data_IF_711328760939
#
_entry.id   IF_711328760939
#
_cell.length_a   1.000
_cell.length_b   1.000
_cell.length_c   1.000
_cell.angle_alpha   90.00
_cell.angle_beta   90.00
_cell.angle_gamma   90.00
#
_symmetry.space_group_name_H-M   'P 1'
#
loop_
_entity.id
_entity.type
_entity.pdbx_description
1 polymer ?
#
# COMPACT_ATOMS: atom_id res chain seq x y z
N UNK A 1 -44.35 -33.07 53.71
CA UNK A 1 -44.45 -32.76 52.01
C UNK A 1 -43.72 -31.47 51.71
N UNK A 2 -42.53 -32.14 51.46
CA UNK A 2 -41.42 -31.14 50.82
C UNK A 2 -42.02 -31.18 48.95
N UNK A 3 -41.84 -29.77 49.17
CA UNK A 3 -42.33 -29.21 47.50
C UNK A 3 -40.89 -29.12 46.54
N UNK A 4 -40.60 -29.99 45.76
CA UNK A 4 -39.20 -29.93 44.87
C UNK A 4 -39.73 -28.73 43.97
N UNK A 5 -39.19 -27.41 43.87
CA UNK A 5 -38.95 -26.88 42.37
C UNK A 5 -37.99 -27.11 41.29
N UNK A 6 -38.75 -27.30 40.31
CA UNK A 6 -37.75 -27.34 39.30
C UNK A 6 -37.69 -26.38 38.82
N UNK A 7 -36.09 -25.95 38.61
CA UNK A 7 -35.27 -24.43 37.73
C UNK A 7 -35.35 -25.49 36.33
N UNK A 8 -36.10 -24.94 35.26
CA UNK A 8 -35.92 -25.00 33.78
C UNK A 8 -35.06 -23.68 33.50
N UNK A 9 -33.83 -24.42 32.98
CA UNK A 9 -32.79 -23.55 32.57
C UNK A 9 -32.97 -23.17 31.22
N UNK A 10 -33.85 -21.63 30.51
CA UNK A 10 -33.23 -21.62 29.38
C UNK A 10 -31.99 -21.60 28.75
N UNK A 11 -31.63 -22.22 27.95
CA UNK A 11 -30.50 -22.30 26.96
C UNK A 11 -30.82 -21.39 26.00
N UNK A 12 -30.88 -20.09 25.67
CA UNK A 12 -30.17 -18.98 24.57
C UNK A 12 -29.36 -19.51 23.71
N UNK A 13 -29.71 -20.83 22.96
CA UNK A 13 -28.24 -21.16 21.27
C UNK A 13 -28.67 -19.32 20.58
N UNK A 14 -27.53 -18.67 21.43
CA UNK A 14 -27.00 -17.90 20.22
C UNK A 14 -26.51 -18.02 19.08
N UNK A 15 -27.53 -18.27 17.79
CA UNK A 15 -26.75 -18.13 16.78
C UNK A 15 -25.84 -16.78 16.21
N UNK A 16 -25.01 -17.46 16.18
CA UNK A 16 -23.60 -16.76 15.47
C UNK A 16 -23.94 -16.76 14.17
N UNK A 17 -24.26 -15.02 13.98
CA UNK A 17 -24.27 -15.18 12.90
C UNK A 17 -22.69 -14.26 12.95
N UNK A 18 -21.87 -15.26 12.47
CA UNK A 18 -20.85 -15.33 11.56
C UNK A 18 -20.80 -14.25 10.38
N UNK A 19 -20.68 -13.24 10.98
CA UNK A 19 -19.71 -11.92 9.93
C UNK A 19 -18.49 -12.31 9.16
N UNK A 20 -18.47 -13.20 8.33
CA UNK A 20 -17.18 -13.57 7.69
C UNK A 20 -16.35 -12.21 7.33
N UNK A 21 -15.21 -12.27 8.71
CA UNK A 21 -14.60 -10.94 8.55
C UNK A 21 -13.55 -11.81 7.42
N UNK A 22 -13.53 -10.38 6.81
CA UNK A 22 -12.38 -10.58 5.62
C UNK A 22 -11.09 -11.61 6.07
N UNK A 23 -10.70 -12.31 5.32
CA UNK A 23 -9.54 -12.93 6.08
C UNK A 23 -8.69 -12.38 6.08
N UNK A 24 -7.37 -11.74 6.96
CA UNK A 24 -6.24 -10.78 6.82
C UNK A 24 -5.46 -10.75 5.37
N UNK A 25 -5.57 -12.12 5.11
CA UNK A 25 -4.49 -12.73 3.99
C UNK A 25 -5.12 -12.23 2.52
N UNK A 26 -6.34 -11.89 2.31
CA UNK A 26 -6.89 -11.43 0.98
C UNK A 26 -6.54 -10.00 1.03
N UNK A 27 -5.45 -9.21 -0.05
CA UNK A 27 -5.43 -7.98 0.14
C UNK A 27 -6.38 -7.11 -0.83
N UNK A 28 -7.24 -8.02 -1.96
CA UNK A 28 -7.85 -7.56 -3.07
C UNK A 28 -9.59 -6.94 -1.67
N UNK A 29 -9.59 -7.46 -0.55
CA UNK A 29 -10.56 -7.59 0.62
C UNK A 29 -10.44 -6.84 1.55
N UNK A 30 -9.49 -5.86 1.62
CA UNK A 30 -9.06 -5.44 2.27
C UNK A 30 -10.34 -3.80 3.21
N UNK A 31 -10.74 -4.00 3.69
CA UNK A 31 -11.48 -2.77 4.16
C UNK A 31 -10.99 -1.62 4.71
N UNK A 32 -11.17 -0.05 4.32
CA UNK A 32 -10.44 0.79 4.63
C UNK A 32 -10.90 1.40 5.97
N UNK A 33 -10.45 1.52 6.93
CA UNK A 33 -10.91 2.11 8.12
C UNK A 33 -11.77 3.69 8.07
N UNK A 34 -11.33 4.26 7.26
CA UNK A 34 -11.19 6.12 6.72
C UNK A 34 -11.43 6.08 4.95
N UNK A 35 -12.97 5.43 4.72
CA UNK A 35 -13.53 4.99 3.57
C UNK A 35 -13.19 6.54 2.59
N UNK A 36 -12.54 7.11 1.57
CA UNK A 36 -12.53 8.12 0.78
C UNK A 36 -12.58 9.83 0.99
N UNK A 37 -12.97 10.36 2.23
CA UNK A 37 -12.89 11.14 2.50
C UNK A 37 -11.82 12.43 3.48
N UNK A 38 -11.10 11.27 4.12
CA UNK A 38 -9.88 12.01 5.30
C UNK A 38 -8.50 11.93 3.89
N UNK A 39 -8.64 11.21 2.89
CA UNK A 39 -6.85 10.67 2.27
C UNK A 39 -6.75 11.80 1.53
N UNK A 40 -5.24 12.45 1.46
CA UNK A 40 -4.82 13.62 0.76
C UNK A 40 -5.04 13.30 -0.46
N UNK A 41 -5.78 14.19 -1.59
CA UNK A 41 -5.84 14.08 -3.16
C UNK A 41 -6.62 13.01 -3.47
N UNK A 42 -7.25 12.03 -2.72
CA UNK A 42 -8.04 10.68 -3.07
C UNK A 42 -8.14 10.59 -4.22
N UNK A 43 -8.92 11.33 -4.82
CA UNK A 43 -9.42 11.50 -5.97
C UNK A 43 -8.04 11.31 -7.19
N UNK A 44 -6.95 12.25 -6.97
CA UNK A 44 -5.54 12.26 -7.31
C UNK A 44 -4.53 11.02 -7.39
N UNK A 45 -4.78 9.96 -6.20
CA UNK A 45 -4.39 8.80 -5.83
C UNK A 45 -4.66 7.44 -7.01
N UNK A 46 -5.96 7.20 -6.62
CA UNK A 46 -7.08 6.42 -7.31
C UNK A 46 -7.45 6.71 -8.60
N UNK A 47 -6.32 6.48 -9.10
CA UNK A 47 -6.68 6.76 -10.96
C UNK A 47 -6.19 5.46 -11.56
N UNK A 48 -6.53 5.32 -12.95
CA UNK A 48 -5.39 3.87 -13.30
C UNK A 48 -4.50 4.25 -14.17
N UNK A 49 -3.31 3.55 -14.19
CA UNK A 49 -2.06 4.08 -14.98
C UNK A 49 -2.31 3.56 -16.36
N UNK A 50 -2.22 5.15 -17.07
CA UNK A 50 -2.52 5.23 -18.48
C UNK A 50 -1.54 3.75 -19.35
N UNK A 51 -2.21 3.71 -20.49
CA UNK A 51 -0.99 2.96 -21.26
C UNK A 51 -0.46 3.49 -22.25
N UNK A 52 0.64 4.01 -21.79
CA UNK A 52 1.66 5.06 -22.49
C UNK A 52 2.93 4.28 -22.36
N UNK A 53 3.56 4.50 -23.11
CA UNK A 53 5.17 4.32 -23.23
C UNK A 53 6.12 5.25 -21.02
N UNK A 54 6.27 4.46 -20.54
CA UNK A 54 6.65 4.69 -19.40
C UNK A 54 8.17 4.97 -19.68
N UNK A 55 8.56 6.25 -19.09
CA UNK A 55 9.93 6.96 -18.75
C UNK A 55 10.63 6.52 -17.86
N UNK A 56 11.63 5.68 -18.50
CA UNK A 56 12.87 5.62 -17.63
C UNK A 56 13.65 6.22 -16.85
N UNK A 57 14.03 6.26 -15.01
CA UNK A 57 13.74 7.00 -14.30
C UNK A 57 14.81 6.14 -13.22
N UNK A 58 15.95 6.49 -12.21
CA UNK A 58 16.01 6.01 -11.10
C UNK A 58 15.56 6.72 -9.66
N UNK A 59 15.70 5.97 -9.00
CA UNK A 59 14.95 6.06 -6.87
C UNK A 59 15.84 7.85 -7.03
N UNK A 60 17.49 7.63 -7.19
CA UNK A 60 18.41 8.68 -7.30
C UNK A 60 18.24 10.17 -7.68
N UNK A 61 17.31 9.72 -9.24
CA UNK A 61 16.91 10.98 -9.89
C UNK A 61 15.72 11.50 -9.10
N UNK A 62 14.56 10.69 -8.81
CA UNK A 62 13.36 11.23 -8.15
C UNK A 62 13.54 11.43 -6.69
N UNK A 63 14.41 11.41 -6.30
CA UNK A 63 14.83 12.11 -4.78
C UNK A 63 15.56 13.72 -5.12
N UNK A 64 15.93 14.49 -6.31
CA UNK A 64 16.54 15.27 -6.61
C UNK A 64 15.37 15.88 -7.21
N UNK A 65 13.85 15.69 -7.46
CA UNK A 65 13.10 16.11 -8.21
C UNK A 65 12.53 17.47 -6.94
N UNK A 66 12.45 18.69 -7.17
CA UNK A 66 12.02 19.74 -6.77
C UNK A 66 10.71 19.51 -6.32
N UNK A 67 10.45 20.08 -4.64
CA UNK A 67 8.99 20.06 -4.36
C UNK A 67 8.45 21.13 -3.99
N UNK A 68 7.11 21.20 -4.36
CA UNK A 68 5.98 22.07 -3.21
C UNK A 68 5.70 22.46 -2.45
N UNK A 69 5.35 22.94 -1.65
CA UNK A 69 5.60 23.73 -0.19
C UNK A 69 4.43 23.26 0.51
N UNK A 70 3.33 23.02 -0.62
CA UNK A 70 1.92 23.09 -0.68
C UNK A 70 1.07 22.79 -1.76
N UNK A 71 0.23 21.57 -1.81
CA UNK A 71 -0.79 21.32 -2.55
C UNK A 71 -2.02 21.07 -2.02
N UNK A 72 -3.38 22.06 -2.63
CA UNK A 72 -4.40 21.50 -1.86
C UNK A 72 -4.89 20.08 -1.71
N UNK A 73 -5.39 19.80 -1.06
CA UNK A 73 -5.82 18.34 -0.63
C UNK A 73 -7.13 18.26 -1.59
N UNK A 74 -7.52 18.82 -2.49
CA UNK A 74 -8.35 18.51 -3.66
C UNK A 74 -7.63 18.48 -4.81
N UNK A 75 -6.47 19.34 -5.16
CA UNK A 75 -5.69 19.59 -6.55
C UNK A 75 -5.44 18.04 -7.13
N UNK A 76 -5.52 18.27 -8.45
CA UNK A 76 -5.94 17.25 -9.56
C UNK A 76 -4.30 17.18 -9.75
N UNK A 77 -3.96 16.32 -10.28
CA UNK A 77 -2.78 15.98 -11.20
C UNK A 77 -2.21 16.83 -11.99
N UNK A 78 -1.11 17.53 -11.87
CA UNK A 78 -0.57 18.42 -13.15
C UNK A 78 1.08 17.72 -13.00
N UNK A 79 1.28 18.80 -14.30
CA UNK A 79 2.85 18.31 -14.67
C UNK A 79 3.37 17.01 -14.69
N UNK A 80 4.35 16.99 -13.91
CA UNK A 80 5.04 15.43 -13.74
C UNK A 80 4.27 13.77 -13.31
N UNK A 81 2.92 14.56 -12.62
CA UNK A 81 2.20 13.94 -11.86
C UNK A 81 1.06 13.08 -13.28
N UNK A 82 1.09 13.55 -14.31
CA UNK A 82 0.34 13.17 -15.44
C UNK A 82 1.23 11.93 -16.38
N UNK A 83 2.38 11.80 -16.06
CA UNK A 83 3.93 10.89 -16.46
C UNK A 83 3.85 9.52 -15.70
N UNK A 84 3.68 8.83 -16.86
CA UNK A 84 4.60 7.44 -16.53
C UNK A 84 5.58 7.06 -16.13
N UNK A 85 6.31 6.20 -15.00
CA UNK A 85 8.11 6.05 -14.55
C UNK A 85 8.01 4.84 -14.58
N UNK A 86 8.85 4.37 -15.29
CA UNK A 86 9.43 3.04 -15.10
C UNK A 86 10.83 2.33 -13.95
N UNK A 87 10.86 2.12 -13.08
CA UNK A 87 12.24 2.04 -12.31
C UNK A 87 12.35 1.34 -11.97
N UNK A 88 13.65 0.52 -13.26
CA UNK A 88 14.27 -0.77 -12.92
C UNK A 88 15.70 -1.10 -11.87
N UNK A 89 15.67 -2.32 -11.21
CA UNK A 89 16.68 -2.45 -10.70
C UNK A 89 16.78 -1.79 -9.56
N UNK A 90 15.76 -1.25 -8.77
CA UNK A 90 15.87 -0.42 -7.25
C UNK A 90 15.54 -1.81 -6.44
N UNK A 91 15.16 -1.37 -5.20
CA UNK A 91 15.78 -2.44 -3.99
C UNK A 91 14.33 -2.45 -3.24
N UNK A 92 13.18 -3.34 -2.67
CA UNK A 92 12.50 -3.10 -2.17
C UNK A 92 13.20 -3.32 -0.53
N UNK A 93 12.88 -2.23 0.56
CA UNK A 93 12.97 -2.42 1.81
C UNK A 93 11.60 -2.31 2.73
N UNK A 94 10.95 -2.03 2.60
CA UNK A 94 9.46 -2.49 3.63
C UNK A 94 8.73 -2.16 2.93
N UNK A 95 7.89 -3.20 3.10
CA UNK A 95 5.98 -3.04 2.83
C UNK A 95 5.19 -3.63 3.42
N UNK A 96 4.07 -2.65 3.74
CA UNK A 96 3.18 -2.47 4.75
C UNK A 96 1.83 -2.66 4.04
N UNK A 97 0.47 -3.02 4.75
CA UNK A 97 -0.71 -2.52 4.05
C UNK A 97 -1.04 -1.25 5.14
N UNK A 98 -1.80 -0.23 4.61
CA UNK A 98 -2.36 0.77 4.95
C UNK A 98 -3.53 0.96 6.03
N UNK A 99 -3.46 0.57 7.14
CA UNK A 99 -5.06 0.44 7.69
C UNK A 99 -6.04 1.30 7.24
N UNK A 100 -6.06 2.43 7.02
CA UNK A 100 -6.89 3.52 6.64
C UNK A 100 -7.72 3.59 5.25
N UNK A 101 -6.77 3.44 4.29
CA UNK A 101 -6.96 3.78 2.95
C UNK A 101 -6.65 2.37 2.68
N UNK A 102 -6.55 0.95 2.90
CA UNK A 102 -6.37 -0.14 2.73
C UNK A 102 -4.85 -0.12 1.52
N UNK A 103 -4.24 0.87 1.30
CA UNK A 103 -3.28 0.75 -0.25
C UNK A 103 -2.11 -0.32 0.22
N UNK A 104 -1.31 -0.75 -0.46
CA UNK A 104 0.25 -1.37 0.11
C UNK A 104 1.33 -0.10 -0.14
N UNK A 105 1.82 0.44 0.48
CA UNK A 105 2.46 1.42 0.77
C UNK A 105 4.08 0.19 0.90
N UNK A 106 5.03 1.05 0.16
CA UNK A 106 6.10 0.67 -0.22
C UNK A 106 7.19 1.47 0.01
N UNK A 107 8.50 0.77 0.39
CA UNK A 107 10.03 2.09 1.10
C UNK A 107 10.62 1.60 -0.55
N UNK A 108 11.36 2.05 -1.46
CA UNK A 108 12.04 1.59 -2.76
C UNK A 108 13.49 2.78 -2.33
N UNK A 109 14.17 1.77 -2.94
CA UNK A 109 15.78 2.73 -2.81
C UNK A 109 16.65 2.25 -4.09
N UNK A 110 17.76 2.94 -4.04
CA UNK A 110 18.54 2.53 -5.26
C UNK A 110 19.21 1.29 -5.25
N UNK A 111 19.95 1.22 -4.21
CA UNK A 111 20.70 0.26 -3.51
C UNK A 111 20.06 -1.03 -2.34
N UNK A 112 20.66 -1.92 -2.39
CA UNK A 112 20.46 -3.46 -1.50
C UNK A 112 20.85 -2.55 -0.05
N UNK A 113 21.77 -1.73 0.42
CA UNK A 113 22.22 -0.44 1.78
C UNK A 113 20.57 -0.61 2.50
N UNK A 114 20.57 -0.88 3.76
CA UNK A 114 19.29 -0.67 4.66
C UNK A 114 19.49 1.15 4.76
N UNK A 115 20.85 1.40 4.95
CA UNK A 115 20.98 2.86 4.99
C UNK A 115 20.69 4.12 4.47
N UNK A 116 20.44 3.46 2.63
CA UNK A 116 19.71 4.28 1.68
C UNK A 116 18.87 5.15 1.76
N UNK A 117 18.74 6.24 0.92
CA UNK A 117 17.82 7.39 0.76
C UNK A 117 16.77 6.35 0.27
N UNK A 118 15.50 6.32 0.13
CA UNK A 118 14.04 5.65 0.21
C UNK A 118 13.34 6.54 -0.71
N UNK A 119 12.50 6.12 -1.40
CA UNK A 119 10.75 6.97 -1.74
C UNK A 119 10.03 6.01 -1.40
N UNK A 120 8.86 6.36 -1.46
CA UNK A 120 7.45 5.61 -1.32
C UNK A 120 7.05 5.36 -2.84
N UNK A 121 6.54 3.83 -3.21
CA UNK A 121 5.50 3.48 -4.08
C UNK A 121 4.57 3.04 -3.05
N UNK A 122 3.40 3.16 -4.24
CA UNK A 122 2.07 2.66 -3.68
C UNK A 122 0.56 1.77 -4.64
N UNK A 123 0.47 0.98 -4.15
CA UNK A 123 -0.71 -0.07 -5.09
C UNK A 123 -1.31 0.26 -4.58
N UNK A 124 -3.16 0.81 -4.78
CA UNK A 124 -4.24 1.12 -4.45
C UNK A 124 -4.80 -0.19 -3.86
N UNK A 125 -6.22 0.03 -3.57
CA UNK A 125 -6.72 -1.07 -2.86
C UNK A 125 -7.68 -1.19 -4.16
N UNK A 126 -8.05 -0.37 -5.17
CA UNK A 126 -8.60 -0.50 -6.59
C UNK A 126 -9.12 -1.64 -7.10
N UNK A 127 -9.67 -2.03 -7.23
CA UNK A 127 -10.20 -3.72 -7.88
C UNK A 127 -9.37 -4.08 -9.04
N UNK A 128 -8.71 -3.09 -10.03
CA UNK A 128 -7.42 -3.00 -10.80
C UNK A 128 -6.81 -3.36 -10.64
N UNK A 129 -6.08 -3.10 -9.05
CA UNK A 129 -4.42 -3.37 -9.12
C UNK A 129 -5.07 -4.93 -8.04
N UNK A 130 -5.74 -5.29 -7.60
CA UNK A 130 -6.33 -6.19 -7.19
C UNK A 130 -4.96 -7.91 -7.39
N UNK A 131 -5.08 -7.92 -9.06
CA UNK A 131 -4.07 -9.31 -9.69
C UNK A 131 -2.53 -8.56 -9.03
N UNK A 132 -2.27 -7.06 -9.23
CA UNK A 132 -0.99 -6.85 -8.78
C UNK A 132 -0.16 -6.97 -7.50
N UNK A 133 -1.25 -6.51 -6.60
CA UNK A 133 -1.05 -6.67 -5.18
C UNK A 133 -1.32 -8.40 -4.49
N UNK A 134 -1.96 -8.99 -5.36
CA UNK A 134 -1.65 -10.87 -5.39
C UNK A 134 -0.36 -11.31 -5.94
N UNK A 135 -0.45 -11.10 -6.63
CA UNK A 135 1.26 -11.41 -7.23
C UNK A 135 2.30 -10.94 -6.56
N UNK A 136 2.33 -9.63 -6.02
CA UNK A 136 3.34 -9.23 -4.46
C UNK A 136 3.38 -9.96 -3.28
N UNK A 137 1.90 -10.49 -3.21
CA UNK A 137 1.83 -10.74 -2.06
C UNK A 137 2.50 -12.00 -2.15
N UNK A 138 2.42 -13.03 -3.14
CA UNK A 138 2.50 -14.23 -3.23
C UNK A 138 4.64 -14.17 -3.38
N UNK A 139 4.79 -13.41 -4.42
CA UNK A 139 6.14 -13.47 -4.24
C UNK A 139 6.98 -12.76 -3.10
N UNK A 140 6.89 -11.84 -2.43
CA UNK A 140 7.25 -11.74 -1.08
C UNK A 140 6.74 -12.96 0.15
N UNK A 141 5.96 -13.40 0.25
CA UNK A 141 5.72 -15.18 0.55
C UNK A 141 6.83 -16.08 -0.31
N UNK A 142 7.12 -16.09 -0.98
CA UNK A 142 8.55 -17.40 -1.88
C UNK A 142 9.88 -16.28 -1.06
N UNK A 143 9.85 -15.50 -0.73
CA UNK A 143 10.89 -15.19 0.19
C UNK A 143 10.88 -14.74 1.65
N UNK A 144 9.89 -15.58 1.89
CA UNK A 144 9.90 -15.74 3.66
C UNK A 144 9.13 -14.63 4.07
N UNK A 145 9.25 -13.54 3.86
CA UNK A 145 8.16 -12.25 4.36
C UNK A 145 6.30 -12.14 4.29
N UNK A 146 5.85 -11.90 4.96
CA UNK A 146 4.23 -11.99 5.20
C UNK A 146 4.20 -10.40 4.74
N UNK A 147 3.18 -10.16 4.03
CA UNK A 147 2.33 -9.14 3.86
C UNK A 147 0.94 -9.21 3.89
N UNK A 148 -0.31 -8.34 4.83
CA UNK A 148 -1.47 -8.82 4.77
C UNK A 148 -1.72 -7.36 6.00
N UNK A 149 -3.01 -7.10 6.36
CA UNK A 149 -3.61 -6.04 6.80
C UNK A 149 -3.14 -5.98 8.20
N UNK A 150 -2.08 -6.91 8.59
CA UNK A 150 -1.61 -7.43 10.46
C UNK A 150 -0.17 -7.38 10.30
N UNK A 151 -0.06 -7.78 8.85
CA UNK A 151 1.85 -7.89 9.55
C UNK A 151 2.84 -7.48 7.90
N UNK A 152 3.50 -6.89 8.02
CA UNK A 152 4.29 -6.43 6.81
C UNK A 152 5.29 -5.15 7.99
N UNK A 153 5.83 -4.42 7.18
CA UNK A 153 7.45 -3.66 8.01
C UNK A 153 8.71 -4.05 7.03
N UNK A 154 9.74 -3.65 7.86
CA UNK A 154 11.09 -3.43 7.47
C UNK A 154 11.26 -5.26 6.81
N UNK A 155 12.00 -5.39 5.42
CA UNK A 155 12.84 -6.54 5.35
C UNK A 155 13.61 -7.35 5.74
N UNK A 156 13.78 -8.29 5.75
CA UNK A 156 15.14 -8.77 6.42
C UNK A 156 16.34 -8.42 5.43
N UNK A 157 15.61 -8.49 4.61
CA UNK A 157 16.77 -8.39 3.45
C UNK A 157 16.12 -7.50 2.25
N UNK A 158 16.57 -6.47 1.57
CA UNK A 158 16.35 -5.62 0.52
C UNK A 158 16.44 -7.16 -0.75
N UNK A 159 14.80 -6.36 -1.57
CA UNK A 159 14.74 -7.76 -2.67
C UNK A 159 14.49 -6.78 -3.88
N UNK A 160 15.39 -7.40 -4.83
CA UNK A 160 15.41 -6.39 -6.20
C UNK A 160 14.11 -6.05 -7.08
N UNK A 161 13.45 -5.24 -7.40
CA UNK A 161 12.02 -4.93 -7.93
C UNK A 161 12.11 -3.83 -8.79
N UNK A 162 11.37 -4.11 -9.74
CA UNK A 162 10.98 -3.21 -10.82
C UNK A 162 9.36 -2.61 -10.72
N UNK A 163 9.50 -0.97 -11.00
CA UNK A 163 8.24 -0.41 -10.36
C UNK A 163 7.50 0.41 -11.95
N UNK A 164 6.47 0.02 -11.72
CA UNK A 164 5.84 0.89 -13.26
C UNK A 164 4.86 1.88 -12.21
N UNK A 165 4.83 3.22 -12.15
CA UNK A 165 3.82 4.31 -11.49
C UNK A 165 3.54 5.33 -12.20
N UNK A 166 3.07 5.86 -12.12
CA UNK A 166 2.70 7.38 -11.90
C UNK A 166 3.24 8.43 -11.09
N UNK A 167 3.61 9.28 -11.39
CA UNK A 167 4.23 10.28 -9.72
C UNK A 167 3.09 10.88 -9.48
N UNK A 168 3.40 11.05 -7.82
CA UNK A 168 2.18 11.81 -7.13
C UNK A 168 3.14 12.63 -6.17
N UNK A 169 3.25 13.76 -5.90
CA UNK A 169 3.34 14.31 -4.80
C UNK A 169 2.85 14.51 -3.71
N UNK A 170 3.12 13.80 -2.48
CA UNK A 170 2.60 14.22 -1.05
C UNK A 170 2.46 15.05 -0.39
N UNK A 171 1.96 15.10 0.63
CA UNK A 171 2.42 16.31 2.10
C UNK A 171 3.07 15.82 2.81
N UNK A 172 3.84 16.74 3.52
CA UNK A 172 4.91 16.26 4.22
C UNK A 172 4.52 15.77 5.52
N UNK A 173 5.51 14.84 6.33
CA UNK A 173 4.78 13.93 7.54
C UNK A 173 5.96 13.30 7.57
N UNK A 174 6.27 12.41 8.78
CA UNK A 174 7.06 12.13 9.72
C UNK A 174 6.94 10.88 8.43
N UNK A 175 8.41 10.27 7.66
CA UNK A 175 8.61 8.83 6.88
C UNK A 175 9.43 8.29 7.08
N UNK A 176 10.15 8.86 8.47
CA UNK A 176 11.27 8.00 8.52
C UNK A 176 12.74 7.68 7.42
N UNK A 177 13.23 7.07 6.72
CA UNK A 177 13.90 7.02 6.31
C UNK A 177 13.48 7.30 4.47
N UNK A 178 12.06 7.89 4.43
CA UNK A 178 11.64 8.40 3.12
C UNK A 178 12.58 9.76 3.00
N UNK A 179 13.47 10.30 1.92
CA UNK A 179 13.97 11.59 1.76
C UNK A 179 12.95 12.56 0.50
N UNK A 180 11.80 12.17 0.14
CA UNK A 180 11.43 12.73 -0.90
C UNK A 180 9.94 12.96 -0.76
N UNK A 181 9.23 14.05 -0.45
CA UNK A 181 7.51 13.77 -0.90
C UNK A 181 7.03 13.06 -2.64
N UNK A 182 7.87 13.07 -3.44
CA UNK A 182 7.81 12.57 -4.41
C UNK A 182 7.34 11.18 -4.62
N UNK A 183 6.25 10.24 -5.10
CA UNK A 183 5.81 8.26 -4.66
C UNK A 183 5.73 8.23 -6.12
N UNK A 184 5.60 6.85 -6.26
CA UNK A 184 4.67 6.38 -7.63
C UNK A 184 3.66 6.40 -7.06
N UNK A 185 2.45 6.42 -7.37
CA UNK A 185 0.74 6.23 -6.95
C UNK A 185 0.03 6.33 -7.99
N UNK A 186 -0.68 5.61 -8.17
CA UNK A 186 -0.43 4.63 -8.43
C UNK A 186 0.79 3.82 -9.11
N UNK A 187 1.17 2.61 -8.55
CA UNK A 187 2.29 2.11 -8.75
C UNK A 187 1.59 0.62 -8.61
N UNK A 188 2.85 -0.48 -10.05
CA UNK A 188 2.83 -1.49 -9.32
C UNK A 188 4.25 -2.14 -9.69
N UNK A 189 4.57 -2.76 -8.38
CA UNK A 189 5.60 -3.48 -7.99
C UNK A 189 5.68 -4.88 -8.69
N UNK A 190 6.93 -5.60 -9.25
CA UNK A 190 7.45 -6.61 -9.63
C UNK A 190 8.78 -7.21 -8.93
N UNK A 191 8.67 -8.34 -8.34
CA UNK A 191 10.11 -8.93 -7.58
C UNK A 191 10.81 -9.83 -8.49
N UNK A 192 11.79 -9.98 -8.55
CA UNK A 192 12.87 -11.14 -8.96
C UNK A 192 13.70 -11.86 -8.75
#
# INVERSE_FOLDING_TARGET
MTILLALATVSCSGQDFGFLQPTPEDLCKCMPLEPDIADYRHAAKHVPIPNIVAQEVSVEIILTWSQDVFIPPDAPRTGRELEVFHIANAFLQNASVNALDCDVSMEISQTADKSSARMIVETPVDSEYCGARQNMQAQLKQHGFRLDSQHGGELPHALPVDVVGMAFEDFEHDRGHVATLWELHPAIVTLH
#
